data_IF_039615754111
#
_entry.id   IF_039615754111
#
_cell.length_a   1.000
_cell.length_b   1.000
_cell.length_c   1.000
_cell.angle_alpha   90.00
_cell.angle_beta   90.00
_cell.angle_gamma   90.00
#
_symmetry.space_group_name_H-M   'P 1'
#
loop_
_entity.id
_entity.type
_entity.pdbx_description
1 polymer ?
#
# COMPACT_ATOMS: atom_id res chain seq x y z
N UNK A 1 -26.59 -20.12 4.03
CA UNK A 1 -25.59 -19.63 4.93
C UNK A 1 -25.02 -18.29 5.28
N UNK A 2 -25.15 -17.19 4.85
CA UNK A 2 -24.63 -16.07 4.50
C UNK A 2 -23.58 -16.02 5.72
N UNK A 3 -22.22 -15.78 4.84
CA UNK A 3 -21.02 -15.55 5.51
C UNK A 3 -20.74 -14.47 6.69
N UNK A 4 -21.65 -13.60 6.54
CA UNK A 4 -21.78 -12.64 6.92
C UNK A 4 -22.86 -12.30 8.07
N UNK A 5 -22.92 -13.49 8.94
CA UNK A 5 -23.99 -13.28 10.60
C UNK A 5 -23.52 -12.11 11.23
N UNK A 6 -24.55 -10.97 11.45
CA UNK A 6 -23.57 -10.00 12.06
C UNK A 6 -23.50 -8.94 11.38
N UNK A 7 -23.75 -8.44 10.15
CA UNK A 7 -23.19 -7.40 9.41
C UNK A 7 -23.02 -6.08 9.81
N UNK A 8 -23.69 -6.22 10.76
CA UNK A 8 -24.18 -4.38 11.61
C UNK A 8 -22.81 -4.41 12.57
N UNK A 9 -22.42 -5.26 12.69
CA UNK A 9 -20.98 -5.78 13.82
C UNK A 9 -19.69 -6.58 13.40
N UNK A 10 -19.40 -6.08 12.34
CA UNK A 10 -18.44 -6.91 11.37
C UNK A 10 -17.82 -5.70 11.09
N UNK A 11 -16.65 -5.60 11.33
CA UNK A 11 -15.88 -4.34 10.31
C UNK A 11 -15.18 -5.20 9.51
N UNK A 12 -14.62 -4.57 8.26
CA UNK A 12 -13.60 -4.92 6.92
C UNK A 12 -12.73 -4.17 6.93
N UNK A 13 -11.49 -4.35 6.77
CA UNK A 13 -9.81 -3.84 6.58
C UNK A 13 -9.15 -5.00 5.39
N UNK A 14 -8.76 -4.30 4.64
CA UNK A 14 -7.57 -4.77 3.79
C UNK A 14 -6.37 -5.80 4.44
N UNK A 15 -5.79 -7.05 3.91
CA UNK A 15 -4.80 -7.63 4.17
C UNK A 15 -3.64 -6.66 3.83
N UNK A 16 -2.41 -7.42 4.15
CA UNK A 16 -1.09 -7.01 3.16
C UNK A 16 -1.22 -7.27 1.55
N UNK A 17 -1.97 -8.90 0.95
CA UNK A 17 -2.08 -9.18 0.12
C UNK A 17 -3.48 -8.30 -0.64
N UNK A 18 -4.28 -7.94 0.20
CA UNK A 18 -5.54 -6.93 -0.21
C UNK A 18 -4.68 -5.84 -0.78
N UNK A 19 -4.03 -4.93 -0.07
CA UNK A 19 -3.33 -3.53 -0.58
C UNK A 19 -2.49 -3.93 -1.39
N UNK A 20 -1.78 -4.98 -1.38
CA UNK A 20 -0.96 -5.35 -3.43
C UNK A 20 -2.06 -5.45 -4.31
N UNK A 21 -3.22 -5.66 -4.09
CA UNK A 21 -4.06 -6.42 -5.09
C UNK A 21 -4.68 -5.07 -5.36
N UNK A 22 -5.31 -4.09 -4.49
CA UNK A 22 -6.06 -2.83 -4.46
C UNK A 22 -5.20 -1.88 -5.40
N UNK A 23 -3.79 -1.61 -4.89
CA UNK A 23 -2.79 -0.73 -5.60
C UNK A 23 -1.98 -1.20 -6.46
N UNK A 24 -2.43 -2.34 -7.15
CA UNK A 24 -1.46 -3.21 -8.06
C UNK A 24 -1.50 -1.96 -9.62
N UNK A 25 -1.85 -1.36 -9.41
CA UNK A 25 -1.47 -0.28 -11.01
C UNK A 25 -2.46 1.04 -11.24
N UNK A 26 -1.99 1.77 -11.81
CA UNK A 26 -2.20 3.24 -12.02
C UNK A 26 -3.81 3.27 -12.57
N UNK A 27 -4.43 2.55 -13.39
CA UNK A 27 -5.75 2.47 -13.22
C UNK A 27 -6.38 1.33 -12.92
N UNK A 28 -7.01 1.03 -11.61
CA UNK A 28 -7.82 0.33 -11.37
C UNK A 28 -8.59 -0.51 -11.86
N UNK A 29 -9.15 -1.41 -11.75
CA UNK A 29 -10.29 -1.93 -12.33
C UNK A 29 -11.32 -1.83 -10.85
N UNK A 30 -13.19 -2.16 -11.46
CA UNK A 30 -14.05 -1.85 -10.33
C UNK A 30 -13.97 -2.75 -9.24
N UNK A 31 -13.63 -3.87 -9.00
CA UNK A 31 -12.99 -5.03 -7.79
C UNK A 31 -11.81 -4.12 -7.15
N UNK A 32 -10.77 -3.66 -7.69
CA UNK A 32 -9.59 -2.61 -7.54
C UNK A 32 -10.25 -1.54 -6.37
N UNK A 33 -10.81 -1.18 -7.37
CA UNK A 33 -11.75 0.64 -6.64
C UNK A 33 -12.90 0.11 -5.59
N UNK A 34 -13.18 -1.09 -5.70
CA UNK A 34 -14.50 -1.34 -4.08
C UNK A 34 -13.11 -1.96 -3.16
N UNK A 35 -11.87 -2.85 -3.58
CA UNK A 35 -11.00 -2.89 -2.41
C UNK A 35 -9.68 -1.86 -2.10
N UNK A 36 -9.76 -0.85 -2.69
CA UNK A 36 -9.41 0.81 -2.14
C UNK A 36 -10.60 1.80 -1.15
N UNK A 37 -11.77 1.44 -1.67
CA UNK A 37 -12.77 2.03 -0.97
C UNK A 37 -12.83 1.55 0.44
N UNK A 38 -12.15 0.14 1.36
CA UNK A 38 -12.25 0.60 2.82
C UNK A 38 -11.42 0.67 2.85
N UNK A 39 -10.18 1.79 2.41
CA UNK A 39 -8.80 2.25 3.14
C UNK A 39 -9.37 4.18 2.47
N UNK A 40 -10.66 4.06 1.98
CA UNK A 40 -11.03 5.94 1.78
C UNK A 40 -11.64 6.47 2.57
N UNK A 41 -11.94 5.68 4.01
CA UNK A 41 -12.45 6.55 4.73
C UNK A 41 -11.58 5.94 6.51
N UNK A 42 -12.05 7.38 6.86
CA UNK A 42 -10.69 7.69 8.53
C UNK A 42 -11.44 6.46 9.57
N UNK A 43 -11.97 5.40 9.47
CA UNK A 43 -12.04 4.66 9.95
C UNK A 43 -12.50 3.23 9.32
N UNK A 44 -12.74 1.81 9.74
CA UNK A 44 -13.20 0.28 9.19
C UNK A 44 -13.95 0.41 8.73
N UNK A 45 -14.85 0.26 7.62
CA UNK A 45 -16.11 -0.18 7.08
C UNK A 45 -16.36 -1.73 7.50
N UNK A 46 -17.87 -1.15 7.86
CA UNK A 46 -18.98 -2.66 8.32
C UNK A 46 -19.06 -2.76 6.95
N UNK A 47 -19.39 -4.01 7.03
CA UNK A 47 -20.35 -5.50 5.88
C UNK A 47 -21.38 -4.93 5.36
N UNK A 48 -22.05 -4.40 6.81
CA UNK A 48 -23.53 -4.03 6.40
C UNK A 48 -23.47 -2.67 5.21
N UNK A 49 -22.84 -1.94 5.49
CA UNK A 49 -21.75 -0.70 4.32
C UNK A 49 -21.64 -1.43 2.98
N UNK A 50 -20.58 -1.91 3.07
CA UNK A 50 -19.74 -2.93 1.93
C UNK A 50 -21.42 -3.49 1.32
N UNK A 51 -22.62 -3.70 1.54
CA UNK A 51 -23.44 -4.72 0.94
C UNK A 51 -24.44 -3.65 0.06
N UNK A 52 -24.43 -2.30 0.71
CA UNK A 52 -25.39 -1.24 0.49
C UNK A 52 -24.47 -0.59 -0.73
N UNK A 53 -22.99 -0.49 -1.18
CA UNK A 53 -22.61 -0.35 -2.65
C UNK A 53 -22.08 -1.16 -2.67
N UNK A 54 -21.63 -2.37 -2.86
CA UNK A 54 -20.46 -3.28 -3.58
C UNK A 54 -21.53 -4.52 -3.73
N UNK A 55 -20.72 -5.92 -4.34
CA UNK A 55 -21.83 -7.11 -4.64
C UNK A 55 -20.77 -7.61 -3.27
N UNK A 56 -22.34 -8.37 -2.56
CA UNK A 56 -21.65 -9.42 -1.81
C UNK A 56 -20.89 -10.46 -2.12
N UNK A 57 -21.06 -10.99 -3.40
CA UNK A 57 -20.22 -12.15 -4.03
C UNK A 57 -18.75 -11.34 -4.34
N UNK A 58 -18.28 -9.86 -4.44
CA UNK A 58 -16.85 -9.92 -4.49
C UNK A 58 -16.49 -9.51 -3.08
N UNK A 59 -16.98 -9.32 -1.89
CA UNK A 59 -17.20 -9.21 -0.83
C UNK A 59 -16.15 -10.99 -0.45
N UNK A 60 -17.34 -11.61 -0.40
CA UNK A 60 -16.55 -13.64 -0.66
C UNK A 60 -15.71 -13.96 -1.16
N UNK A 61 -15.90 -13.45 -2.63
CA UNK A 61 -14.35 -13.89 -3.27
C UNK A 61 -13.10 -13.00 -2.64
N UNK A 62 -13.56 -12.00 -2.29
CA UNK A 62 -12.33 -10.83 -1.50
C UNK A 62 -11.64 -11.72 -0.01
N UNK A 63 -12.88 -12.35 0.53
CA UNK A 63 -12.22 -13.07 2.00
C UNK A 63 -11.60 -14.31 1.75
N UNK A 64 -11.99 -14.72 0.62
CA UNK A 64 -11.85 -16.23 0.14
C UNK A 64 -10.45 -16.32 -0.49
N UNK A 65 -9.74 -15.34 -1.35
CA UNK A 65 -8.54 -14.96 -1.36
C UNK A 65 -7.49 -14.71 -0.67
N UNK A 66 -7.79 -14.01 0.64
CA UNK A 66 -7.21 -13.40 1.98
C UNK A 66 -6.63 -12.23 1.38
N UNK A 67 -7.50 -11.29 0.39
CA UNK A 67 -8.07 -9.58 0.09
C UNK A 67 -8.41 -9.00 1.55
N UNK A 68 -9.24 -9.45 2.12
CA UNK A 68 -10.31 -8.65 2.95
C UNK A 68 -9.89 -9.68 4.44
N UNK A 69 -9.91 -9.14 5.80
CA UNK A 69 -9.88 -9.72 6.89
C UNK A 69 -10.93 -8.82 7.47
N UNK A 70 -12.01 -10.11 8.44
CA UNK A 70 -12.91 -9.51 9.19
C UNK A 70 -12.49 -9.43 10.48
N UNK A 71 -12.81 -7.71 11.43
CA UNK A 71 -12.43 -7.77 12.45
C UNK A 71 -13.76 -7.46 13.24
N UNK A 72 -13.49 -7.72 14.74
CA UNK A 72 -14.65 -7.69 15.74
C UNK A 72 -14.36 -6.34 16.20
N UNK A 73 -13.71 -5.46 15.91
CA UNK A 73 -13.19 -4.19 16.75
C UNK A 73 -12.96 -2.67 15.43
N UNK A 74 -13.77 -1.76 16.30
CA UNK A 74 -13.69 -0.77 15.15
C UNK A 74 -12.20 -0.37 15.31
N UNK A 75 -11.54 0.03 14.22
CA UNK A 75 -10.05 0.79 13.91
C UNK A 75 -9.97 2.07 13.12
N UNK A 76 -9.63 3.42 13.71
CA UNK A 76 -9.36 4.55 13.00
C UNK A 76 -8.51 4.58 12.11
N UNK A 77 -8.25 5.19 11.10
CA UNK A 77 -7.19 5.79 10.27
C UNK A 77 -5.95 6.38 11.00
N UNK A 78 -4.73 5.99 10.32
CA UNK A 78 -3.91 7.11 11.02
C UNK A 78 -4.02 8.39 10.82
N UNK A 79 -4.35 9.21 12.02
CA UNK A 79 -3.90 10.09 11.64
C UNK A 79 -3.26 11.62 12.12
N UNK A 80 -2.04 10.96 11.59
CA UNK A 80 -0.27 11.62 11.42
C UNK A 80 0.20 12.08 10.13
N UNK A 81 0.53 13.05 9.88
CA UNK A 81 1.87 13.17 8.66
C UNK A 81 2.69 12.28 8.28
N UNK A 82 2.81 11.95 7.46
CA UNK A 82 3.63 10.62 6.31
C UNK A 82 5.05 10.73 7.14
N UNK A 83 5.38 11.87 7.23
CA UNK A 83 6.58 12.08 8.01
C UNK A 83 6.96 11.87 9.61
N UNK A 84 5.94 12.29 10.38
CA UNK A 84 5.81 11.24 11.71
C UNK A 84 5.62 10.11 11.55
N UNK A 85 4.60 9.41 10.37
CA UNK A 85 3.86 8.55 10.88
C UNK A 85 5.08 7.02 10.68
N UNK A 86 5.97 7.33 9.71
CA UNK A 86 7.04 6.44 8.95
C UNK A 86 7.84 5.95 10.15
N UNK A 87 8.35 6.92 10.87
CA UNK A 87 9.22 6.12 12.32
C UNK A 87 8.27 5.28 13.39
N UNK A 88 7.34 5.42 12.99
CA UNK A 88 6.45 3.92 13.97
C UNK A 88 5.97 2.70 13.22
N UNK A 89 6.34 2.71 12.30
CA UNK A 89 6.01 1.63 11.08
C UNK A 89 7.42 1.03 10.80
N UNK A 90 8.34 1.85 10.58
CA UNK A 90 9.81 1.27 9.53
C UNK A 90 9.99 0.03 10.51
N UNK A 91 10.20 -0.02 11.96
CA UNK A 91 10.88 -1.39 12.88
C UNK A 91 10.17 -2.47 12.18
N UNK A 92 8.62 -2.76 12.02
CA UNK A 92 7.70 -3.66 11.27
C UNK A 92 8.25 -4.00 9.69
N UNK A 93 8.69 -2.88 8.88
CA UNK A 93 8.49 -2.80 7.72
C UNK A 93 10.11 -3.42 6.95
N UNK A 94 10.92 -3.03 7.59
CA UNK A 94 12.29 -3.34 7.28
C UNK A 94 13.06 -3.72 8.31
N UNK A 95 13.61 -4.68 7.63
CA UNK A 95 14.96 -5.61 8.31
C UNK A 95 16.77 -4.81 8.87
N UNK A 96 16.27 -3.62 8.26
CA UNK A 96 17.70 -2.37 8.16
C UNK A 96 17.24 -1.20 9.32
N UNK A 97 15.73 -1.02 9.31
CA UNK A 97 15.18 0.17 9.76
C UNK A 97 15.10 1.13 9.04
N UNK A 98 15.43 1.26 7.51
CA UNK A 98 15.65 2.41 6.55
C UNK A 98 14.59 2.45 5.77
N UNK A 99 13.76 3.38 5.73
CA UNK A 99 12.64 3.28 4.70
C UNK A 99 12.31 4.59 4.24
N UNK A 100 11.98 5.13 2.67
CA UNK A 100 11.41 6.22 2.03
C UNK A 100 10.42 6.12 1.73
N UNK A 101 9.71 7.16 1.33
CA UNK A 101 8.18 7.36 0.17
C UNK A 101 8.78 7.91 -0.52
N UNK A 102 8.34 7.80 -2.28
CA UNK A 102 8.92 8.76 -3.11
C UNK A 102 7.42 8.91 -3.49
N UNK A 103 7.43 10.45 -4.35
CA UNK A 103 6.49 10.22 -5.60
C UNK A 103 6.83 9.56 -6.75
N UNK A 104 6.13 9.15 -7.44
CA UNK A 104 6.02 8.98 -9.06
C UNK A 104 6.97 9.99 -9.82
N UNK A 105 7.20 11.54 -9.48
CA UNK A 105 8.17 12.56 -10.37
C UNK A 105 9.55 11.98 -9.54
N UNK A 106 9.29 11.38 -8.47
CA UNK A 106 11.23 11.27 -7.94
C UNK A 106 11.47 12.13 -6.64
N UNK A 107 10.31 12.79 -6.15
CA UNK A 107 10.34 13.74 -4.83
C UNK A 107 10.20 12.48 -3.52
N UNK A 108 11.33 12.85 -2.81
CA UNK A 108 11.52 12.27 -1.47
C UNK A 108 9.96 12.92 -0.59
N UNK A 109 9.07 12.34 -0.12
CA UNK A 109 7.76 12.79 0.66
C UNK A 109 8.43 12.31 2.24
N UNK A 110 8.75 11.43 2.58
CA UNK A 110 9.49 10.65 4.08
C UNK A 110 10.61 10.04 4.25
N UNK A 111 10.96 10.07 5.32
CA UNK A 111 12.65 8.84 5.21
C UNK A 111 12.64 8.64 6.71
N UNK A 112 13.55 7.78 6.98
CA UNK A 112 13.65 7.52 8.00
C UNK A 112 14.91 6.97 8.27
N UNK A 113 16.06 6.90 8.83
CA UNK A 113 17.36 5.93 8.45
C UNK A 113 18.23 6.60 7.21
N UNK A 114 17.51 7.06 6.68
CA UNK A 114 18.67 7.66 5.08
C UNK A 114 19.08 9.24 5.41
N UNK A 115 19.79 10.02 5.30
CA UNK A 115 20.30 10.76 4.86
C UNK A 115 19.31 11.40 3.83
N UNK A 116 19.32 12.94 3.63
CA UNK A 116 18.29 13.43 2.41
C UNK A 116 19.05 13.12 1.15
N UNK A 117 20.14 13.60 1.27
CA UNK A 117 20.76 13.12 0.06
C UNK A 117 20.91 11.67 -0.79
N UNK A 118 20.63 11.27 0.47
CA UNK A 118 20.53 9.53 -0.09
C UNK A 118 19.19 9.08 -0.27
N UNK A 119 18.06 9.64 0.23
CA UNK A 119 16.86 9.23 -0.08
C UNK A 119 16.44 9.94 -1.13
N UNK A 120 17.13 11.32 -1.66
CA UNK A 120 16.30 12.10 -2.94
C UNK A 120 17.03 11.14 -3.91
N UNK A 121 18.44 10.63 -4.28
CA UNK A 121 18.85 9.74 -5.21
C UNK A 121 17.93 8.56 -5.06
N UNK A 122 17.56 7.86 -4.02
CA UNK A 122 16.82 6.76 -3.92
C UNK A 122 15.17 7.04 -4.53
N UNK A 123 14.99 8.21 -4.42
CA UNK A 123 13.51 8.31 -5.15
C UNK A 123 13.96 9.02 -6.53
N UNK A 124 14.64 9.34 -7.16
CA UNK A 124 14.79 9.71 -8.58
C UNK A 124 14.69 8.30 -9.17
N UNK A 125 15.72 7.34 -8.16
CA UNK A 125 15.97 6.22 -9.11
C UNK A 125 14.60 4.95 -9.32
N UNK A 126 13.91 5.49 -7.98
CA UNK A 126 12.78 4.52 -8.17
C UNK A 126 11.60 5.06 -8.86
N UNK A 127 11.53 6.58 -9.29
CA UNK A 127 10.78 6.91 -10.20
C UNK A 127 11.05 6.34 -11.68
N UNK A 128 12.53 6.42 -12.04
CA UNK A 128 12.95 6.20 -13.44
C UNK A 128 12.30 4.22 -13.69
N UNK A 129 12.44 3.24 -12.33
CA UNK A 129 12.18 2.17 -12.36
C UNK A 129 10.67 2.06 -12.83
N UNK A 130 9.88 2.66 -12.14
CA UNK A 130 8.65 2.76 -11.84
C UNK A 130 8.47 3.30 -13.64
N UNK A 131 8.88 4.12 -14.27
CA UNK A 131 8.44 4.43 -15.60
C UNK A 131 9.31 3.68 -16.31
N UNK A 132 10.44 2.90 -16.30
CA UNK A 132 10.88 1.63 -17.51
C UNK A 132 9.71 0.64 -17.27
N UNK A 133 9.42 -0.04 -15.63
CA UNK A 133 7.89 -0.84 -15.93
C UNK A 133 6.81 -0.54 -16.27
N UNK A 134 6.52 0.76 -16.23
CA UNK A 134 5.12 1.13 -16.73
C UNK A 134 5.37 0.38 -18.28
N UNK A 135 6.87 1.31 -18.97
CA UNK A 135 6.76 1.24 -20.52
C UNK A 135 6.95 -0.27 -21.36
N UNK A 136 7.58 -1.16 -20.06
CA UNK A 136 7.58 -2.46 -20.26
C UNK A 136 6.15 -3.37 -20.76
N UNK A 137 5.46 -3.00 -19.30
CA UNK A 137 4.22 -3.25 -19.33
C UNK A 137 3.02 -2.97 -20.20
N UNK A 138 3.34 -2.15 -21.17
CA UNK A 138 2.76 -1.47 -22.35
C UNK A 138 2.77 -2.21 -23.68
N UNK A 139 4.56 -2.50 -23.71
CA UNK A 139 5.28 -3.68 -24.42
C UNK A 139 5.10 -4.88 -24.62
N UNK A 140 3.47 -5.40 -23.42
CA UNK A 140 4.03 -6.76 -23.29
C UNK A 140 4.18 -7.86 -22.51
N UNK A 141 5.37 -6.97 -21.78
CA UNK A 141 6.18 -7.89 -20.67
C UNK A 141 5.44 -8.14 -19.55
N UNK A 142 5.20 -9.34 -19.30
CA UNK A 142 4.12 -10.38 -18.93
C UNK A 142 4.29 -10.00 -17.22
N UNK A 143 5.29 -9.62 -16.97
CA UNK A 143 5.54 -9.65 -15.59
C UNK A 143 4.68 -8.64 -14.76
N UNK A 144 3.98 -8.97 -14.30
CA UNK A 144 3.38 -7.71 -13.50
C UNK A 144 4.10 -7.68 -11.77
N UNK A 145 5.11 -7.38 -12.10
CA UNK A 145 6.08 -6.97 -10.82
C UNK A 145 5.75 -5.35 -10.30
N UNK A 146 5.47 -5.47 -9.00
CA UNK A 146 4.80 -4.57 -8.37
C UNK A 146 6.24 -4.36 -7.41
N UNK A 147 7.32 -5.12 -7.60
CA UNK A 147 9.02 -4.38 -6.92
C UNK A 147 10.04 -4.74 -7.52
N UNK A 148 10.48 -4.29 -7.28
CA UNK A 148 12.13 -4.50 -7.91
C UNK A 148 13.47 -4.61 -6.45
N UNK A 149 13.93 -5.21 -6.34
CA UNK A 149 15.12 -5.43 -5.41
C UNK A 149 16.59 -5.45 -5.73
N UNK A 150 17.02 -4.81 -4.95
CA UNK A 150 18.57 -4.63 -5.53
C UNK A 150 19.54 -5.50 -4.46
N UNK A 151 20.26 -6.44 -4.73
CA UNK A 151 21.35 -7.25 -4.19
C UNK A 151 22.63 -6.60 -4.12
N UNK A 152 23.52 -6.54 -2.78
CA UNK A 152 24.70 -6.43 -3.23
C UNK A 152 25.86 -7.89 -3.38
N UNK A 153 25.34 -9.28 -2.76
CA UNK A 153 25.90 -10.25 -2.76
C UNK A 153 25.22 -11.16 -3.81
N UNK A 154 25.95 -12.22 -4.65
CA UNK A 154 26.21 -12.76 -5.64
C UNK A 154 25.12 -14.17 -5.33
N UNK A 155 25.06 -14.46 -3.89
CA UNK A 155 24.22 -15.31 -3.26
C UNK A 155 22.40 -15.13 -3.59
N UNK A 156 22.21 -13.48 -3.29
CA UNK A 156 20.74 -13.16 -3.51
C UNK A 156 19.59 -13.72 -1.95
N UNK A 157 20.62 -13.55 -1.23
CA UNK A 157 19.68 -14.22 0.07
C UNK A 157 18.92 -12.93 0.67
N UNK A 158 19.26 -11.66 1.30
CA UNK A 158 18.46 -10.54 1.34
C UNK A 158 19.10 -9.59 0.18
N UNK A 159 17.95 -8.77 0.65
CA UNK A 159 18.06 -7.69 -0.72
C UNK A 159 18.70 -6.32 0.27
N UNK A 160 19.71 -5.34 -0.37
CA UNK A 160 19.89 -4.36 0.46
C UNK A 160 18.60 -3.56 0.26
N UNK A 161 18.37 -3.11 -0.96
CA UNK A 161 17.25 -2.50 -1.26
C UNK A 161 15.98 -2.80 -2.24
N UNK A 162 15.06 -2.57 -1.31
CA UNK A 162 13.64 -2.95 -2.24
C UNK A 162 12.63 -1.45 -2.47
N UNK A 163 12.22 -1.42 -3.64
CA UNK A 163 11.31 -0.42 -4.45
C UNK A 163 9.99 -1.55 -4.60
N UNK A 164 8.69 -0.82 -3.78
CA UNK A 164 7.21 -1.21 -3.59
C UNK A 164 6.91 -0.37 -4.66
N UNK A 165 6.11 -0.79 -5.51
CA UNK A 165 5.35 0.69 -6.35
C UNK A 165 3.78 0.30 -6.20
N UNK A 166 3.23 1.18 -5.85
CA UNK A 166 1.46 1.37 -5.28
C UNK A 166 1.18 2.07 -6.21
N UNK A 167 -0.14 2.72 -6.70
CA UNK A 167 -0.97 3.87 -7.40
C UNK A 167 -2.05 4.06 -6.37
N UNK A 168 -2.19 5.20 -5.52
CA UNK A 168 -2.88 5.39 -4.73
C UNK A 168 -3.56 6.66 -5.14
N UNK A 169 -5.16 6.42 -5.22
CA UNK A 169 -6.16 7.78 -6.20
C UNK A 169 -5.46 8.46 -7.24
N UNK A 170 -4.69 7.30 -8.13
CA UNK A 170 -3.91 7.40 -9.55
C UNK A 170 -2.64 7.81 -9.84
N UNK A 171 -2.60 8.50 -8.21
CA UNK A 171 -0.61 9.22 -8.11
C UNK A 171 0.28 7.47 -7.90
N UNK A 172 1.28 8.11 -8.24
CA UNK A 172 2.02 6.53 -8.21
C UNK A 172 2.96 6.77 -7.00
N UNK A 173 3.00 5.54 -6.28
CA UNK A 173 4.06 5.80 -5.21
C UNK A 173 5.32 4.69 -5.09
N UNK A 174 6.45 4.96 -4.43
CA UNK A 174 7.21 3.71 -4.34
C UNK A 174 7.50 4.07 -2.81
N UNK A 175 7.76 2.75 -2.07
CA UNK A 175 7.88 2.41 -0.85
C UNK A 175 9.16 1.89 -0.59
N UNK A 176 10.45 2.92 -0.48
CA UNK A 176 11.96 1.91 -0.75
C UNK A 176 12.20 1.63 1.00
N UNK A 177 12.51 0.32 0.79
CA UNK A 177 13.21 -0.65 2.07
C UNK A 177 14.22 -0.90 1.80
N UNK A 178 15.12 -0.75 2.91
CA UNK A 178 16.57 -1.44 2.81
C UNK A 178 16.83 -2.62 3.85
N UNK A 179 17.22 -3.59 3.40
CA UNK A 179 17.13 -5.14 3.93
C UNK A 179 15.87 -6.06 3.30
N UNK A 180 15.15 -7.28 4.13
CA UNK A 180 14.12 -7.81 3.90
C UNK A 180 13.08 -6.93 4.19
N UNK A 181 12.06 -7.01 2.71
CA UNK A 181 10.79 -6.51 2.56
C UNK A 181 10.11 -6.77 3.94
N UNK A 182 9.77 -6.58 5.13
CA UNK A 182 8.54 -6.98 5.49
C UNK A 182 7.59 -6.29 5.76
N UNK A 183 6.77 -6.98 4.27
CA UNK A 183 5.69 -5.77 4.11
C UNK A 183 4.14 -6.88 4.16
N UNK A 184 4.32 -7.67 4.65
CA UNK A 184 3.56 -8.93 4.78
C UNK A 184 3.08 -8.89 6.51
N UNK A 185 2.60 -7.30 7.02
CA UNK A 185 2.68 -7.05 8.05
C UNK A 185 1.24 -5.86 8.36
N UNK A 186 0.30 -5.78 9.55
CA UNK A 186 -0.60 -5.07 9.47
C UNK A 186 -0.03 -3.66 9.71
N UNK A 187 1.11 -3.13 10.02
CA UNK A 187 2.17 -2.02 9.31
C UNK A 187 1.99 -1.27 8.21
N UNK A 188 2.36 -2.19 7.10
CA UNK A 188 2.32 -1.84 6.01
C UNK A 188 0.40 -1.38 5.74
N UNK A 189 -0.28 -1.96 5.88
CA UNK A 189 -1.66 -1.75 5.51
C UNK A 189 -2.32 -0.40 6.25
N UNK A 190 -1.69 -0.01 7.58
CA UNK A 190 -1.87 1.26 8.00
C UNK A 190 -1.10 2.25 7.60
N UNK A 191 0.08 1.66 7.49
CA UNK A 191 0.83 2.93 6.23
C UNK A 191 -0.11 3.76 4.59
N UNK A 192 -0.10 2.30 4.05
CA UNK A 192 -1.45 2.73 2.84
C UNK A 192 -2.58 3.38 3.41
N UNK A 193 -3.16 3.32 4.41
CA UNK A 193 -4.46 3.59 4.79
C UNK A 193 -4.03 5.38 5.44
N UNK A 194 -2.87 5.33 5.70
CA UNK A 194 -2.21 6.67 5.82
C UNK A 194 -2.08 7.68 4.80
N UNK A 195 -1.33 7.02 3.94
CA UNK A 195 -1.12 7.57 2.67
C UNK A 195 -2.31 8.46 1.99
N UNK A 196 -3.15 7.48 1.91
CA UNK A 196 -4.59 7.38 1.26
C UNK A 196 -5.29 7.92 1.65
N UNK A 197 -6.09 8.38 3.35
CA UNK A 197 -6.50 9.43 4.02
C UNK A 197 -5.48 11.12 4.49
N UNK A 198 -4.26 10.81 4.13
CA UNK A 198 -3.43 12.15 4.07
C UNK A 198 -3.58 12.81 2.79
N UNK A 199 -4.01 12.26 1.94
CA UNK A 199 -4.18 12.75 0.36
C UNK A 199 -5.97 13.60 0.78
N UNK A 200 -6.82 13.04 1.42
CA UNK A 200 -7.95 13.95 1.59
C UNK A 200 -7.83 15.06 2.55
N UNK A 201 -7.04 15.25 2.84
CA UNK A 201 -6.80 16.37 3.51
C UNK A 201 -6.24 17.61 2.52
N UNK A 202 -5.74 17.35 1.47
CA UNK A 202 -4.99 18.56 0.45
C UNK A 202 -6.58 18.62 -0.14
N UNK A 203 -7.80 17.97 -0.53
CA UNK A 203 -9.05 18.50 -1.35
C UNK A 203 -9.71 19.31 -0.19
N UNK A 204 -9.38 19.54 1.38
CA UNK A 204 -10.63 20.17 2.00
C UNK A 204 -10.05 21.28 2.44
N UNK A 205 -8.73 21.77 1.67
CA UNK A 205 -8.40 22.77 2.31
C UNK A 205 -8.48 24.27 0.37
N UNK A 206 -9.36 23.67 -0.48
CA UNK A 206 -9.90 24.61 -1.26
C UNK A 206 -11.40 25.16 -0.91
#
# INVERSE_FOLDING_TARGET
MSIFDNADKTYITLTPAGVFEAFSQHKPTAQQLALQALLSYRETMLVAVWLEEYSERWLNSFVEQGFIEKLSTFLPAPNLPLDQFLPYVVASLSGKRRAAIASDEGFCLARIGYSQEEADMLSVAAADFSGFMLRQKQRGWAIESQAISFFQQVDLLIPETSFVFLWIDGDGYALIIDGEPLTNNRAFVELIWGIKTSGLRFDSSI
#
